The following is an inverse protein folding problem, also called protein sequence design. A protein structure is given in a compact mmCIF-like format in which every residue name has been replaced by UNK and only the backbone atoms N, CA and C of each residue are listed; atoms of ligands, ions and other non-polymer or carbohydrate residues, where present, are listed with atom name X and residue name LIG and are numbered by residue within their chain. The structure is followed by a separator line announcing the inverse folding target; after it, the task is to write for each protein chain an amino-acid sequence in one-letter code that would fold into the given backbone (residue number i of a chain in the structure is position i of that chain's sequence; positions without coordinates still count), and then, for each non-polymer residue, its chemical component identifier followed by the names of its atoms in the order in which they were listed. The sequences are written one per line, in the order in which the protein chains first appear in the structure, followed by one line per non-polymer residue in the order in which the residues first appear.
data_IF_822744054925
#
_entry.id   IF_822744054925
#
_cell.length_a   1.000
_cell.length_b   1.000
_cell.length_c   1.000
_cell.angle_alpha   90.00
_cell.angle_beta   90.00
_cell.angle_gamma   90.00
#
_symmetry.space_group_name_H-M   'P 1'
#
loop_
_entity.id
_entity.type
_entity.pdbx_description
1 polymer ?
#
# COMPACT_ATOMS: atom_id res chain seq x y z
N UNK A 1 -6.09 3.25 -1.89
CA UNK A 1 -5.93 4.28 -3.21
C UNK A 1 -6.68 5.07 -3.04
N UNK A 2 -5.94 6.73 -2.29
CA UNK A 2 -5.77 7.84 -2.18
C UNK A 2 -7.04 8.37 -3.13
N UNK A 3 -6.64 8.54 -4.37
CA UNK A 3 -6.90 9.29 -5.45
C UNK A 3 -7.98 8.18 -6.66
N UNK A 4 -8.31 7.31 -6.54
CA UNK A 4 -9.65 6.89 -6.85
C UNK A 4 -11.37 6.84 -6.50
N UNK A 5 -12.16 7.50 -7.18
CA UNK A 5 -13.81 7.09 -6.81
C UNK A 5 -14.32 5.57 -7.11
N UNK A 6 -14.82 5.30 -5.96
CA UNK A 6 -15.21 3.65 -6.05
C UNK A 6 -16.73 3.75 -6.13
N UNK A 7 -16.99 3.06 -6.72
CA UNK A 7 -18.29 2.69 -6.64
C UNK A 7 -18.77 0.83 -6.50
N UNK A 8 -19.38 0.71 -5.55
CA UNK A 8 -19.45 -0.83 -4.61
C UNK A 8 -20.58 -1.20 -5.30
N UNK A 9 -21.00 -2.45 -5.77
CA UNK A 9 -22.40 -3.04 -6.37
C UNK A 9 -22.46 -4.18 -5.73
N UNK A 10 -23.09 -4.77 -4.88
CA UNK A 10 -23.24 -5.94 -3.91
C UNK A 10 -24.76 -6.65 -4.95
N UNK A 11 -23.95 -7.58 -5.46
CA UNK A 11 -25.02 -9.10 -6.04
C UNK A 11 -25.51 -9.95 -5.67
N UNK A 12 -24.93 -10.58 -4.46
CA UNK A 12 -25.33 -11.35 -3.94
C UNK A 12 -24.74 -11.21 -2.39
N UNK A 13 -25.61 -11.30 -1.33
CA UNK A 13 -24.95 -11.55 0.11
C UNK A 13 -25.21 -10.09 0.91
N UNK A 14 -24.60 -9.74 1.81
CA UNK A 14 -24.88 -8.77 2.51
C UNK A 14 -23.16 -8.20 2.95
N UNK A 15 -23.00 -6.96 2.93
CA UNK A 15 -21.81 -6.39 2.88
C UNK A 15 -22.68 -5.78 3.88
N UNK A 16 -21.44 -4.97 5.44
CA UNK A 16 -21.48 -3.65 6.36
C UNK A 16 -20.53 -2.98 5.66
N UNK A 17 -20.21 -2.12 5.44
CA UNK A 17 -19.26 -0.70 4.75
C UNK A 17 -19.18 -0.06 6.19
N UNK A 18 -17.81 0.80 6.60
CA UNK A 18 -17.82 1.83 7.17
C UNK A 18 -16.84 2.50 6.08
N UNK A 19 -17.07 3.83 6.78
CA UNK A 19 -16.73 5.14 5.38
C UNK A 19 -15.89 5.78 6.89
N UNK A 20 -14.58 7.05 6.77
CA UNK A 20 -14.12 7.96 7.38
C UNK A 20 -13.85 8.85 6.59
N UNK A 21 -14.32 10.01 6.52
CA UNK A 21 -13.84 11.13 6.15
C UNK A 21 -12.22 11.32 6.08
N UNK A 22 -11.55 11.86 5.13
CA UNK A 22 -10.03 11.87 5.24
C UNK A 22 -9.76 12.81 6.46
N UNK A 23 -10.72 13.69 7.16
CA UNK A 23 -9.76 14.61 8.56
C UNK A 23 -9.35 14.22 9.47
N UNK A 24 -9.97 12.92 9.21
CA UNK A 24 -9.47 11.81 10.41
C UNK A 24 -8.30 11.27 10.35
N UNK A 25 -7.62 11.40 9.37
CA UNK A 25 -6.66 10.31 8.81
C UNK A 25 -5.19 10.75 9.69
N UNK A 26 -4.88 11.38 10.48
CA UNK A 26 -4.56 11.47 12.00
C UNK A 26 -4.16 10.62 13.01
N UNK A 27 -5.30 10.12 13.00
CA UNK A 27 -6.15 9.37 13.96
C UNK A 27 -5.84 7.61 13.83
N UNK A 28 -5.62 7.72 12.22
CA UNK A 28 -5.98 6.31 11.33
C UNK A 28 -4.46 6.01 11.30
N UNK A 29 -3.44 6.21 12.13
CA UNK A 29 -1.66 5.80 11.73
C UNK A 29 -1.57 5.24 10.76
N UNK A 30 -1.62 6.33 9.25
CA UNK A 30 -1.75 6.08 7.84
C UNK A 30 -0.13 5.55 7.71
N UNK A 31 -0.14 4.21 7.16
CA UNK A 31 0.75 3.71 6.46
C UNK A 31 1.06 3.95 5.04
N UNK A 32 1.75 4.66 4.37
CA UNK A 32 2.50 5.25 3.04
C UNK A 32 3.13 4.02 2.40
N UNK A 33 2.73 3.65 1.50
CA UNK A 33 3.30 2.68 0.79
C UNK A 33 3.28 3.01 -0.56
N UNK A 34 4.28 3.53 -0.93
CA UNK A 34 4.41 4.31 -2.29
C UNK A 34 4.65 3.10 -3.41
N UNK A 35 5.35 1.89 -3.25
CA UNK A 35 5.16 1.05 -3.92
C UNK A 35 4.28 0.42 -4.83
N UNK A 36 3.86 0.26 -4.06
CA UNK A 36 2.73 -0.54 -4.55
C UNK A 36 1.26 0.67 -4.39
N UNK A 37 1.68 1.68 -4.12
CA UNK A 37 0.79 2.91 -4.49
C UNK A 37 -0.57 2.80 -3.74
N UNK A 38 -0.29 2.13 -2.24
CA UNK A 38 -1.60 1.54 -1.26
C UNK A 38 -1.02 2.23 0.27
N UNK A 39 -2.69 3.06 0.32
CA UNK A 39 -2.52 3.11 2.01
C UNK A 39 -3.35 3.31 2.76
N UNK A 40 -3.01 2.29 4.21
CA UNK A 40 -3.32 1.44 4.77
C UNK A 40 -3.34 1.89 6.04
N UNK A 41 -4.32 1.36 6.87
CA UNK A 41 -4.65 1.73 8.55
C UNK A 41 -3.95 0.83 8.96
N UNK A 42 -3.36 0.37 10.37
CA UNK A 42 -3.11 -0.91 10.99
C UNK A 42 -4.11 -1.24 11.69
N UNK A 43 -5.66 0.09 11.95
CA UNK A 43 -6.12 -0.07 13.12
C UNK A 43 -7.38 -0.95 12.23
N UNK A 44 -8.03 -2.22 12.81
CA UNK A 44 -9.09 -2.81 12.69
C UNK A 44 -10.94 -1.55 13.06
N UNK A 45 -11.26 -1.58 12.23
CA UNK A 45 -12.34 -0.59 12.31
C UNK A 45 -13.39 -1.61 12.99
N UNK A 46 -13.37 -2.71 12.68
CA UNK A 46 -14.85 -3.59 13.30
C UNK A 46 -14.05 -4.20 14.69
N UNK A 47 -12.99 -4.16 14.97
CA UNK A 47 -12.01 -4.63 16.46
C UNK A 47 -11.15 -3.97 16.75
N UNK A 48 -11.38 -2.96 17.32
CA UNK A 48 -10.07 -1.36 17.78
C UNK A 48 -9.07 -2.24 18.62
N UNK A 49 -7.91 -2.28 18.15
CA UNK A 49 -7.01 -3.04 19.51
C UNK A 49 -6.95 -2.08 20.35
N UNK A 50 -6.50 -2.44 21.71
CA UNK A 50 -6.74 -1.45 22.79
C UNK A 50 -5.67 -0.35 22.45
N UNK A 51 -4.24 -0.52 22.05
CA UNK A 51 -3.66 1.06 21.92
C UNK A 51 -4.05 1.87 20.82
N UNK A 52 -4.79 1.96 20.44
CA UNK A 52 -5.43 2.84 19.40
C UNK A 52 -7.20 3.13 19.74
N UNK A 53 -7.43 2.76 20.35
CA UNK A 53 -8.87 3.05 21.46
C UNK A 53 -9.09 4.99 21.56
N UNK A 54 -8.20 4.65 22.48
CA UNK A 54 -7.91 6.60 22.77
C UNK A 54 -8.55 7.58 21.47
N UNK A 55 -7.51 7.12 20.18
CA UNK A 55 -7.46 7.66 18.93
C UNK A 55 -8.47 7.38 18.23
N UNK A 56 -8.71 6.79 17.94
CA UNK A 56 -9.99 6.18 17.46
C UNK A 56 -11.66 6.48 17.68
N UNK A 57 -11.57 6.63 19.16
CA UNK A 57 -13.07 7.02 19.88
C UNK A 57 -12.76 8.57 19.30
N UNK A 58 -12.31 9.43 18.89
CA UNK A 58 -12.37 11.07 18.01
C UNK A 58 -12.62 10.98 16.82
N UNK A 59 -13.16 9.30 16.17
CA UNK A 59 -13.29 9.25 14.72
C UNK A 59 -14.63 8.97 14.08
N UNK A 60 -15.32 9.84 13.56
CA UNK A 60 -16.67 9.44 13.15
C UNK A 60 -16.65 8.89 11.73
N UNK A 61 -17.38 8.08 12.12
CA UNK A 61 -17.95 7.15 10.98
C UNK A 61 -19.05 6.54 10.63
N UNK A 62 -19.42 6.66 8.98
CA UNK A 62 -20.62 6.18 8.73
C UNK A 62 -20.92 4.85 8.84
N UNK A 63 -21.65 3.75 9.05
CA UNK A 63 -21.68 2.67 8.91
C UNK A 63 -23.18 2.00 8.32
N UNK A 64 -22.96 1.78 7.07
CA UNK A 64 -24.23 0.91 6.47
C UNK A 64 -23.97 -0.22 5.99
N UNK A 65 -25.10 -0.94 6.37
CA UNK A 65 -25.45 -2.11 5.31
C UNK A 65 -25.97 -2.22 3.97
N UNK A 66 -25.12 -2.93 3.35
CA UNK A 66 -25.42 -3.24 1.69
C UNK A 66 -26.07 -4.55 1.29
N UNK A 67 -27.35 -4.25 0.94
CA UNK A 67 -28.00 -5.70 0.46
C UNK A 67 -27.86 -5.89 -1.06
N UNK A 68 -28.12 -6.98 -1.40
CA UNK A 68 -28.12 -7.01 -3.31
C UNK A 68 -29.41 -6.27 -4.14
N UNK A 69 -28.76 -5.68 -5.17
CA UNK A 69 -29.10 -4.20 -5.72
C UNK A 69 -28.55 -3.04 -5.77
N UNK A 70 -28.13 -2.91 -4.23
CA UNK A 70 -27.61 -1.69 -3.62
C UNK A 70 -25.89 -1.17 -4.40
N UNK A 71 -25.90 -0.53 -4.50
CA UNK A 71 -24.38 0.25 -5.44
C UNK A 71 -24.27 2.07 -4.09
N UNK A 72 -23.43 1.45 -3.35
CA UNK A 72 -22.38 3.09 -2.81
C UNK A 72 -21.46 4.02 -3.97
N UNK A 73 -21.14 4.80 -3.29
CA UNK A 73 -20.54 5.71 -3.71
C UNK A 73 -19.62 5.76 -2.84
N UNK A 74 -18.25 5.60 -2.89
CA UNK A 74 -17.17 6.42 -2.02
C UNK A 74 -15.86 7.11 -2.73
N UNK A 75 -16.17 7.79 -1.81
CA UNK A 75 -15.39 9.72 -3.03
C UNK A 75 -14.23 9.12 -2.61
N UNK A 76 -13.40 10.15 -3.33
CA UNK A 76 -11.72 9.95 -3.54
C UNK A 76 -11.07 10.49 -2.25
N UNK A 77 -10.07 9.78 -1.81
CA UNK A 77 -9.54 10.38 -0.09
C UNK A 77 -10.12 9.67 1.08
N UNK A 78 -11.52 9.36 0.56
CA UNK A 78 -12.38 8.20 2.08
C UNK A 78 -11.49 6.80 2.11
N UNK A 79 -11.89 7.03 3.54
CA UNK A 79 -11.21 5.68 4.06
C UNK A 79 -12.39 4.82 4.14
N UNK A 80 -12.38 3.51 3.91
CA UNK A 80 -13.14 2.57 3.81
C UNK A 80 -12.29 1.33 4.53
N UNK A 81 -13.65 0.47 5.30
CA UNK A 81 -13.42 -1.19 5.46
C UNK A 81 -14.85 -1.79 5.29
N UNK A 82 -14.67 -2.94 4.30
CA UNK A 82 -16.32 -3.93 4.43
C UNK A 82 -15.61 -4.88 5.11
N UNK A 83 -17.27 -5.33 6.00
CA UNK A 83 -17.16 -6.76 6.23
C UNK A 83 -18.12 -7.37 5.30
N UNK A 84 -17.81 -8.36 4.87
CA UNK A 84 -18.98 -9.39 4.46
C UNK A 84 -19.77 -10.43 5.51
N UNK A 85 -20.85 -10.50 5.86
CA UNK A 85 -21.78 -11.31 6.94
C UNK A 85 -22.27 -12.38 5.63
N UNK A 86 -21.55 -12.83 5.05
CA UNK A 86 -22.23 -14.06 4.16
C UNK A 86 -21.15 -14.68 3.01
N UNK A 87 -21.79 -15.44 2.16
CA UNK A 87 -21.22 -15.75 0.97
C UNK A 87 -21.48 -14.58 0.14
N UNK A 88 -20.65 -13.56 -0.23
CA UNK A 88 -21.27 -12.16 -0.79
C UNK A 88 -20.38 -12.02 -1.99
N UNK A 89 -20.82 -11.79 -3.35
CA UNK A 89 -20.45 -11.82 -4.43
C UNK A 89 -20.71 -9.76 -4.51
N UNK A 90 -19.22 -9.34 -5.26
CA UNK A 90 -19.77 -7.87 -5.10
C UNK A 90 -18.73 -7.18 -6.10
N UNK A 91 -18.92 -5.89 -7.01
CA UNK A 91 -18.31 -5.64 -8.29
C UNK A 91 -18.04 -3.83 -7.72
N UNK A 92 -16.65 -3.56 -7.62
CA UNK A 92 -15.79 -2.78 -7.36
C UNK A 92 -15.58 -1.84 -8.53
N UNK A 93 -15.86 -0.91 -8.95
CA UNK A 93 -15.66 -0.14 -10.32
C UNK A 93 -14.68 1.40 -9.60
N UNK A 94 -13.67 1.46 -10.36
CA UNK A 94 -12.62 2.52 -9.80
C UNK A 94 -12.35 3.10 -10.81
N UNK A 95 -12.21 4.68 -10.73
CA UNK A 95 -12.17 5.61 -11.93
C UNK A 95 -11.61 7.16 -10.90
N UNK A 96 -10.46 7.70 -11.97
CA UNK A 96 -9.93 8.95 -11.96
C UNK A 96 -10.38 9.51 -12.64
N UNK A 97 -10.53 10.98 -12.33
CA UNK A 97 -10.61 12.18 -13.00
C UNK A 97 -8.77 12.34 -13.61
N UNK A 98 -8.79 13.76 -14.12
CA UNK A 98 -7.64 14.44 -14.63
C UNK A 98 -7.07 15.38 -13.44
N UNK A 99 -8.20 16.08 -12.85
CA UNK A 99 -7.74 16.53 -11.66
C UNK A 99 -7.45 15.86 -10.14
N UNK A 100 -8.07 14.81 -10.13
CA UNK A 100 -7.35 13.78 -8.76
C UNK A 100 -6.03 13.47 -9.55
N UNK A 101 -5.30 12.88 -10.54
CA UNK A 101 -4.00 12.90 -11.03
C UNK A 101 -3.22 14.13 -10.92
N UNK A 102 -3.67 14.78 -10.76
CA UNK A 102 -2.74 16.67 -10.75
C UNK A 102 -2.53 16.88 -9.51
N UNK A 103 -3.83 16.76 -8.39
CA UNK A 103 -3.75 16.67 -6.97
C UNK A 103 -3.22 15.47 -6.38
N UNK A 104 -2.18 14.40 -7.11
CA UNK A 104 -1.95 13.49 -6.60
C UNK A 104 -0.37 13.38 -7.14
N UNK A 105 -0.04 14.62 -8.27
CA UNK A 105 1.19 14.58 -8.93
C UNK A 105 2.48 14.58 -7.93
N UNK A 106 2.37 15.39 -6.18
CA UNK A 106 3.32 15.26 -5.38
C UNK A 106 4.09 13.84 -5.27
N UNK A 107 3.03 12.92 -4.52
CA UNK A 107 2.99 11.73 -4.31
C UNK A 107 3.43 10.79 -5.28
N UNK A 108 3.16 11.05 -6.73
CA UNK A 108 3.34 10.40 -8.02
C UNK A 108 5.18 10.93 -8.02
N UNK A 109 5.45 11.60 -7.79
CA UNK A 109 7.17 12.01 -7.85
C UNK A 109 7.81 11.41 -7.08
N UNK A 110 7.42 11.51 -5.91
CA UNK A 110 8.01 10.52 -4.18
C UNK A 110 8.40 8.89 -5.06
N UNK A 111 6.95 8.45 -5.31
CA UNK A 111 7.08 7.02 -5.53
C UNK A 111 8.37 6.85 -7.29
N UNK A 112 7.87 7.88 -7.98
CA UNK A 112 9.10 7.51 -8.84
C UNK A 112 10.81 7.71 -8.39
N UNK A 113 10.89 9.07 -7.37
CA UNK A 113 12.23 8.77 -6.77
C UNK A 113 12.59 7.36 -5.90
N UNK A 114 11.65 7.17 -5.13
CA UNK A 114 11.91 5.70 -4.30
C UNK A 114 12.22 4.23 -5.54
N UNK A 115 11.28 4.60 -6.60
CA UNK A 115 11.57 3.63 -7.71
C UNK A 115 13.12 3.63 -8.44
N UNK A 116 13.93 4.96 -8.16
CA UNK A 116 14.91 5.64 -8.78
C UNK A 116 16.21 4.86 -8.52
N UNK A 117 15.64 5.41 -6.56
CA UNK A 117 16.46 4.83 -5.34
C UNK A 117 16.74 3.49 -5.66
N UNK A 118 15.93 2.51 -5.09
CA UNK A 118 15.27 1.15 -5.49
C UNK A 118 16.83 0.46 -6.07
N UNK A 119 16.48 0.95 -7.13
CA UNK A 119 16.91 0.48 -8.55
C UNK A 119 18.61 0.68 -8.11
N UNK A 120 19.16 2.23 -8.14
CA UNK A 120 20.84 2.35 -7.81
C UNK A 120 20.89 1.69 -6.83
N UNK A 121 20.40 1.74 -5.41
CA UNK A 121 20.61 0.08 -4.11
C UNK A 121 20.88 -1.15 -4.63
N UNK A 122 20.54 -1.21 -5.82
CA UNK A 122 20.40 -2.90 -6.44
C UNK A 122 21.62 -2.93 -7.33
N UNK A 123 21.76 -1.51 -7.97
CA UNK A 123 22.98 -1.73 -8.88
C UNK A 123 24.24 -1.74 -7.59
N UNK A 124 24.45 -0.90 -7.03
CA UNK A 124 25.29 -0.61 -6.14
C UNK A 124 25.68 -2.29 -5.73
N UNK A 125 24.46 -2.93 -5.35
CA UNK A 125 24.81 -3.92 -4.39
C UNK A 125 25.48 -5.14 -5.56
N UNK A 126 25.14 -5.49 -6.61
CA UNK A 126 25.30 -6.42 -7.97
C UNK A 126 26.85 -6.02 -7.85
N UNK A 127 27.32 -4.25 -8.06
CA UNK A 127 28.68 -3.70 -8.27
C UNK A 127 29.47 -4.48 -7.56
N UNK A 128 29.26 -4.21 -6.14
CA UNK A 128 29.94 -4.51 -4.94
C UNK A 128 30.29 -6.10 -4.85
N UNK A 129 29.13 -6.78 -5.17
CA UNK A 129 29.31 -8.58 -5.13
C UNK A 129 30.13 -8.82 -5.74
N UNK A 130 29.93 -8.18 -6.94
CA UNK A 130 30.67 -8.70 -8.38
C UNK A 130 32.49 -8.36 -7.99
N UNK A 131 32.52 -7.29 -7.53
CA UNK A 131 33.74 -6.55 -7.26
C UNK A 131 34.51 -7.97 -6.55
N UNK A 132 34.09 -8.17 -5.20
CA UNK A 132 34.49 -8.91 -4.08
C UNK A 132 34.40 -10.51 -4.59
N UNK A 133 33.98 -11.07 -5.64
CA UNK A 133 34.14 -12.24 -6.36
C UNK A 133 35.45 -11.68 -7.19
N UNK A 134 35.82 -11.43 -7.82
CA UNK A 134 37.10 -10.76 -8.71
C UNK A 134 37.78 -11.11 -7.58
N UNK A 135 37.98 -10.45 -6.52
CA UNK A 135 39.18 -10.41 -5.71
C UNK A 135 39.50 -12.10 -5.10
N UNK A 136 38.65 -11.95 -4.64
CA UNK A 136 38.58 -14.12 -4.28
C UNK A 136 38.99 -14.65 -5.18
N UNK A 137 38.79 -14.99 -6.64
CA UNK A 137 39.67 -15.49 -7.93
C UNK A 137 40.74 -14.94 -7.77
N UNK A 138 41.23 -13.56 -8.08
CA UNK A 138 42.39 -13.69 -8.24
C UNK A 138 43.58 -13.47 -7.11
N UNK A 139 43.16 -13.70 -5.78
CA UNK A 139 43.89 -14.65 -4.96
C UNK A 139 43.76 -15.79 -4.56
N UNK A 140 42.94 -16.37 -5.32
CA UNK A 140 42.91 -18.03 -5.83
C UNK A 140 43.81 -18.33 -6.53
N UNK A 141 44.06 -17.44 -7.60
CA UNK A 141 45.03 -17.83 -8.76
C UNK A 141 46.46 -17.64 -8.36
N UNK A 142 47.06 -16.83 -7.49
CA UNK A 142 48.22 -16.13 -6.92
C UNK A 142 48.82 -17.35 -6.12
N UNK A 143 47.61 -17.77 -5.13
CA UNK A 143 47.84 -18.96 -4.22
C UNK A 143 48.36 -20.56 -5.03
N UNK A 144 47.84 -20.46 -6.18
CA UNK A 144 48.26 -21.87 -7.32
C UNK A 144 49.33 -21.50 -7.86
N UNK A 145 49.25 -20.27 -8.51
CA UNK A 145 50.75 -19.68 -8.83
C UNK A 145 52.04 -19.77 -7.97
N UNK A 146 51.93 -20.00 -6.85
CA UNK A 146 52.98 -19.93 -5.95
C UNK A 146 53.56 -21.53 -5.34
N UNK A 147 52.21 -22.46 -5.48
CA UNK A 147 52.59 -23.98 -5.33
C UNK A 147 53.56 -24.40 -6.14
N UNK A 148 52.74 -24.20 -7.27
CA UNK A 148 54.22 -24.73 -8.81
C UNK A 148 55.28 -24.37 -8.53
N UNK A 149 55.38 -23.60 -7.94
CA UNK A 149 57.44 -22.88 -8.16
C UNK A 149 57.84 -23.49 -6.85
N UNK A 150 57.31 -24.02 -5.69
CA UNK A 150 58.35 -24.87 -4.68
C UNK A 150 58.07 -26.53 -5.36
#
# INVERSE_FOLDING_TARGET
NLNYRNYLCVTEGQVRIKLISPIYSKYLYEIKDYDNFEFKSPINPWDVQKKYVRDFNKVKFIEIDLVPGDIIYIPAYWWYSVKYLDLTCTLMFKYRTYMNTIAISPQLIIRMLQKLNVKWDIVNKITTTLSETQSWINEESDNEDEKEKT
#
